data_IF_092733676127
#
_entry.id   IF_092733676127
#
_cell.length_a   1.000
_cell.length_b   1.000
_cell.length_c   1.000
_cell.angle_alpha   90.00
_cell.angle_beta   90.00
_cell.angle_gamma   90.00
#
_symmetry.space_group_name_H-M   'P 1'
#
loop_
_entity.id
_entity.type
_entity.pdbx_description
1 polymer ?
#
# COMPACT_ATOMS: atom_id res chain seq x y z
N UNK A 1 -59.96 -31.66 -0.29
CA UNK A 1 -60.51 -33.17 -0.54
C UNK A 1 -61.28 -32.93 -1.98
N UNK A 2 -61.00 -33.54 -2.66
CA UNK A 2 -61.68 -33.66 -4.57
C UNK A 2 -61.13 -32.44 -5.12
N UNK A 3 -60.30 -32.14 -6.44
CA UNK A 3 -60.46 -33.26 -7.51
C UNK A 3 -61.26 -32.60 -8.68
N UNK A 4 -61.07 -32.26 -9.74
CA UNK A 4 -60.10 -32.93 -10.91
C UNK A 4 -61.01 -32.39 -12.31
N UNK A 5 -59.93 -32.19 -13.25
CA UNK A 5 -60.08 -31.95 -15.04
C UNK A 5 -58.96 -30.94 -15.45
N UNK A 6 -58.73 -31.15 -16.27
CA UNK A 6 -58.10 -32.18 -16.97
C UNK A 6 -59.40 -32.10 -18.77
N UNK A 7 -58.89 -31.71 -19.56
CA UNK A 7 -57.93 -31.99 -20.89
C UNK A 7 -57.87 -31.00 -22.14
N UNK A 8 -57.14 -30.28 -23.34
CA UNK A 8 -57.33 -30.30 -24.30
C UNK A 8 -56.32 -29.40 -25.15
N UNK A 9 -54.92 -30.10 -25.96
CA UNK A 9 -54.60 -30.27 -26.55
C UNK A 9 -55.03 -30.35 -28.33
N UNK A 10 -54.63 -29.79 -29.61
CA UNK A 10 -53.42 -28.92 -30.23
C UNK A 10 -53.56 -27.73 -30.54
N UNK A 11 -52.45 -27.21 -31.18
CA UNK A 11 -52.47 -26.12 -31.89
C UNK A 11 -51.38 -25.02 -32.27
N UNK A 12 -50.23 -26.15 -33.19
CA UNK A 12 -49.31 -25.47 -33.88
C UNK A 12 -48.62 -24.18 -34.34
N UNK A 13 -47.42 -24.51 -33.59
CA UNK A 13 -46.09 -23.29 -33.69
C UNK A 13 -46.27 -22.67 -34.95
N UNK A 14 -45.57 -21.86 -35.12
CA UNK A 14 -44.83 -21.30 -35.73
C UNK A 14 -43.36 -20.19 -35.07
N UNK A 15 -42.23 -20.17 -35.01
CA UNK A 15 -40.86 -19.89 -34.17
C UNK A 15 -40.72 -18.30 -33.97
N UNK A 16 -40.32 -18.60 -32.30
CA UNK A 16 -39.62 -17.34 -31.58
C UNK A 16 -38.11 -17.25 -32.22
N UNK A 17 -37.81 -16.03 -32.31
CA UNK A 17 -36.06 -15.78 -32.92
C UNK A 17 -35.57 -15.93 -31.60
N UNK A 18 -34.34 -16.28 -31.61
CA UNK A 18 -32.73 -17.08 -30.71
C UNK A 18 -32.31 -15.61 -29.63
N UNK A 19 -32.79 -16.19 -28.65
CA UNK A 19 -32.11 -15.30 -27.52
C UNK A 19 -30.70 -15.49 -27.00
N UNK A 20 -29.97 -15.02 -27.08
CA UNK A 20 -29.18 -14.87 -25.81
C UNK A 20 -28.54 -16.28 -24.58
N UNK A 21 -27.60 -17.01 -25.70
CA UNK A 21 -26.51 -17.62 -25.41
C UNK A 21 -25.06 -17.49 -25.52
N UNK A 22 -24.70 -16.91 -24.37
CA UNK A 22 -23.15 -16.67 -24.50
C UNK A 22 -22.96 -15.92 -23.20
N UNK A 23 -22.05 -17.04 -22.40
CA UNK A 23 -21.03 -17.20 -21.14
C UNK A 23 -20.31 -16.63 -21.54
N UNK A 24 -19.71 -15.34 -21.29
CA UNK A 24 -18.38 -15.19 -21.13
C UNK A 24 -17.25 -15.02 -19.90
N UNK A 25 -16.98 -15.79 -19.59
CA UNK A 25 -15.99 -15.64 -18.59
C UNK A 25 -14.61 -14.92 -19.03
N UNK A 26 -14.33 -14.03 -18.14
CA UNK A 26 -13.05 -13.10 -18.16
C UNK A 26 -12.92 -11.84 -18.03
N UNK A 27 -12.50 -11.56 -16.53
CA UNK A 27 -12.11 -10.39 -16.04
C UNK A 27 -11.07 -9.37 -17.24
N UNK A 28 -11.98 -8.06 -17.66
CA UNK A 28 -10.77 -7.33 -18.29
C UNK A 28 -9.47 -6.92 -17.73
N UNK A 29 -8.60 -7.31 -18.00
CA UNK A 29 -7.33 -6.36 -17.02
C UNK A 29 -7.23 -4.96 -17.64
N UNK A 30 -6.67 -3.99 -17.22
CA UNK A 30 -6.93 -2.80 -16.65
C UNK A 30 -6.04 -1.87 -17.63
N UNK A 31 -5.84 -2.67 -18.65
CA UNK A 31 -5.01 -2.06 -19.90
C UNK A 31 -6.38 -2.47 -21.21
N UNK A 32 -7.45 -2.62 -21.12
CA UNK A 32 -8.62 -2.79 -21.96
C UNK A 32 -9.64 -1.49 -22.02
N UNK A 33 -9.58 -0.82 -20.25
CA UNK A 33 -10.22 0.26 -20.06
C UNK A 33 -9.51 1.52 -20.50
N UNK A 34 -8.69 2.08 -20.85
CA UNK A 34 -7.48 3.00 -20.65
C UNK A 34 -8.17 3.57 -22.02
N UNK A 35 -8.29 2.26 -23.37
CA UNK A 35 -8.79 2.87 -24.77
C UNK A 35 -10.00 3.18 -24.65
N UNK A 36 -10.95 2.78 -24.29
CA UNK A 36 -12.38 2.99 -24.53
C UNK A 36 -12.33 4.30 -23.95
N UNK A 37 -12.20 5.38 -22.92
CA UNK A 37 -12.25 6.24 -21.92
C UNK A 37 -11.54 6.85 -23.00
N UNK A 38 -10.45 6.83 -23.40
CA UNK A 38 -9.79 7.86 -24.45
C UNK A 38 -10.45 7.93 -25.44
N UNK A 39 -11.39 7.63 -26.06
CA UNK A 39 -12.40 7.83 -27.10
C UNK A 39 -13.57 8.39 -26.78
N UNK A 40 -13.93 8.59 -25.92
CA UNK A 40 -15.33 9.32 -24.93
C UNK A 40 -14.97 10.33 -24.97
N UNK A 41 -14.12 10.49 -24.36
CA UNK A 41 -13.29 12.38 -23.85
C UNK A 41 -13.14 13.20 -25.24
N UNK A 42 -13.48 12.76 -26.19
CA UNK A 42 -13.27 13.91 -27.53
C UNK A 42 -14.80 14.42 -27.67
N UNK A 43 -15.54 14.77 -27.44
CA UNK A 43 -17.03 15.32 -27.88
C UNK A 43 -17.56 16.11 -26.67
N UNK A 44 -17.33 17.71 -26.70
CA UNK A 44 -17.65 18.15 -25.60
C UNK A 44 -19.22 18.10 -25.02
N UNK A 45 -19.92 17.40 -25.99
CA UNK A 45 -21.41 17.95 -25.32
C UNK A 45 -22.12 16.15 -24.80
N UNK A 46 -21.15 15.10 -25.33
CA UNK A 46 -22.01 13.75 -24.75
C UNK A 46 -21.60 13.34 -23.36
N UNK A 47 -20.20 13.88 -23.22
CA UNK A 47 -19.35 13.76 -21.93
C UNK A 47 -20.33 14.18 -20.47
N UNK A 48 -21.43 15.20 -20.99
CA UNK A 48 -21.74 16.10 -19.75
C UNK A 48 -23.05 15.17 -19.29
N UNK A 49 -24.24 14.22 -20.16
CA UNK A 49 -25.04 12.97 -20.01
C UNK A 49 -24.15 11.90 -19.44
N UNK A 50 -23.04 11.80 -19.53
CA UNK A 50 -22.49 10.59 -19.40
C UNK A 50 -21.44 10.67 -18.02
N UNK A 51 -21.17 11.58 -17.98
CA UNK A 51 -20.31 12.34 -16.33
C UNK A 51 -21.27 12.66 -15.28
N UNK A 52 -22.92 12.99 -15.60
CA UNK A 52 -23.89 13.19 -14.55
C UNK A 52 -24.40 11.31 -14.65
N UNK A 53 -24.54 10.50 -15.29
CA UNK A 53 -25.15 9.39 -15.22
C UNK A 53 -24.00 8.21 -14.84
N UNK A 54 -22.44 9.25 -14.64
CA UNK A 54 -21.38 8.23 -14.06
C UNK A 54 -21.52 8.92 -12.59
N UNK A 55 -21.72 10.28 -12.41
CA UNK A 55 -22.20 10.80 -10.77
C UNK A 55 -22.85 9.94 -10.28
N UNK A 56 -24.21 9.54 -10.90
CA UNK A 56 -25.33 9.22 -10.58
C UNK A 56 -25.00 7.47 -9.96
N UNK A 57 -24.53 7.16 -10.80
CA UNK A 57 -23.84 5.94 -10.57
C UNK A 57 -22.95 5.04 -9.53
N UNK A 58 -22.02 6.57 -8.86
CA UNK A 58 -21.01 6.29 -8.42
C UNK A 58 -21.85 6.96 -7.03
N UNK A 59 -22.91 7.90 -6.69
CA UNK A 59 -23.53 8.31 -5.49
C UNK A 59 -24.52 7.00 -5.48
N UNK A 60 -25.03 6.17 -6.19
CA UNK A 60 -26.21 5.33 -6.04
C UNK A 60 -24.86 4.11 -5.96
N UNK A 61 -23.78 3.46 -5.85
CA UNK A 61 -22.91 2.69 -5.26
C UNK A 61 -22.33 2.99 -3.67
N UNK A 62 -22.35 4.02 -3.34
CA UNK A 62 -22.06 4.19 -1.59
C UNK A 62 -20.53 4.25 -1.76
N UNK A 63 -19.95 4.92 -2.86
CA UNK A 63 -18.22 5.38 -3.24
C UNK A 63 -18.25 6.68 -2.73
N UNK A 64 -17.53 6.49 -1.64
CA UNK A 64 -17.54 8.08 -1.12
C UNK A 64 -16.68 9.10 -2.15
N UNK A 65 -17.62 10.17 -2.71
CA UNK A 65 -17.14 11.51 -3.66
C UNK A 65 -15.86 11.88 -3.28
N UNK A 66 -14.84 11.47 -2.27
CA UNK A 66 -13.79 11.71 -2.21
C UNK A 66 -12.33 11.38 -3.32
N UNK A 67 -13.19 10.41 -3.41
CA UNK A 67 -12.06 9.53 -4.34
C UNK A 67 -12.13 10.36 -5.86
N UNK A 68 -13.32 10.51 -6.28
CA UNK A 68 -13.50 10.89 -7.10
C UNK A 68 -12.44 12.17 -8.17
N UNK A 69 -13.14 13.25 -7.26
CA UNK A 69 -12.41 14.52 -7.37
C UNK A 69 -10.93 14.43 -7.39
N UNK A 70 -10.33 14.06 -6.43
CA UNK A 70 -9.11 13.50 -6.00
C UNK A 70 -8.89 12.79 -6.99
N UNK A 71 -9.19 11.66 -7.40
CA UNK A 71 -8.91 11.11 -8.97
C UNK A 71 -8.55 11.70 -10.14
N UNK A 72 -9.89 12.57 -10.41
CA UNK A 72 -9.76 13.42 -11.52
C UNK A 72 -8.62 14.46 -11.14
N UNK A 73 -8.37 15.32 -10.12
CA UNK A 73 -7.00 16.09 -9.71
C UNK A 73 -5.71 15.69 -10.09
N UNK A 74 -5.61 14.24 -10.07
CA UNK A 74 -4.08 13.65 -9.67
C UNK A 74 -4.08 13.04 -11.30
N UNK A 75 -4.97 12.75 -12.08
CA UNK A 75 -4.98 12.65 -13.55
C UNK A 75 -5.35 14.03 -14.64
N UNK A 76 -5.12 14.99 -13.99
CA UNK A 76 -5.20 16.41 -14.86
C UNK A 76 -6.37 16.56 -15.46
N UNK A 77 -7.64 15.88 -14.94
CA UNK A 77 -8.86 16.21 -16.04
C UNK A 77 -9.99 17.32 -15.32
N UNK A 78 -8.78 18.90 -15.49
CA UNK A 78 -9.54 19.99 -14.93
C UNK A 78 -10.54 20.37 -15.60
N UNK A 79 -11.18 19.75 -16.84
CA UNK A 79 -12.33 20.32 -17.64
C UNK A 79 -13.78 19.31 -16.81
N UNK A 80 -13.51 18.27 -17.12
CA UNK A 80 -14.23 17.52 -15.97
C UNK A 80 -14.32 17.87 -14.13
N UNK A 81 -13.03 18.46 -13.81
CA UNK A 81 -13.22 18.80 -12.41
C UNK A 81 -13.82 19.99 -12.32
N UNK A 82 -13.75 20.98 -13.00
CA UNK A 82 -14.42 22.10 -13.32
C UNK A 82 -16.26 22.11 -13.60
N UNK A 83 -16.24 21.18 -14.07
CA UNK A 83 -18.10 20.76 -14.50
C UNK A 83 -18.33 19.65 -13.15
N UNK A 84 -17.96 19.37 -12.59
CA UNK A 84 -18.20 18.76 -11.28
C UNK A 84 -18.62 19.56 -10.23
N UNK A 85 -17.45 20.16 -10.07
CA UNK A 85 -17.75 21.56 -9.45
C UNK A 85 -19.44 22.11 -9.42
N UNK A 86 -19.07 22.94 -10.67
CA UNK A 86 -20.21 23.72 -11.25
C UNK A 86 -21.65 22.63 -11.22
N UNK A 87 -21.94 21.57 -10.95
CA UNK A 87 -23.08 20.64 -10.77
C UNK A 87 -23.05 20.11 -9.26
N UNK A 88 -22.30 21.08 -8.24
CA UNK A 88 -23.09 20.43 -6.91
C UNK A 88 -21.88 19.19 -6.44
N UNK A 89 -20.91 19.21 -7.42
CA UNK A 89 -20.18 17.31 -6.80
C UNK A 89 -19.23 18.51 -5.54
N UNK A 90 -19.82 18.05 -4.30
CA UNK A 90 -18.78 18.59 -3.00
C UNK A 90 -17.53 18.67 -2.97
N UNK A 91 -16.90 19.43 -2.83
CA UNK A 91 -15.24 19.66 -2.89
C UNK A 91 -14.72 19.49 -1.42
N UNK A 92 -15.38 18.88 -0.81
CA UNK A 92 -15.39 19.38 1.22
C UNK A 92 -13.95 18.44 1.81
N UNK A 93 -13.84 17.57 0.81
CA UNK A 93 -12.23 17.41 0.76
C UNK A 93 -11.09 18.12 0.51
N UNK A 94 -11.22 19.48 0.97
CA UNK A 94 -10.80 20.75 0.03
C UNK A 94 -8.98 20.34 0.06
N UNK A 95 -8.68 19.26 0.82
CA UNK A 95 -6.91 19.30 0.99
C UNK A 95 -6.38 18.03 0.11
N UNK A 96 -7.62 16.97 -0.30
CA UNK A 96 -7.14 16.22 -0.89
C UNK A 96 -6.75 16.18 -2.35
N UNK A 97 -8.05 17.64 -2.93
CA UNK A 97 -7.17 17.84 -4.45
C UNK A 97 -6.50 18.70 -4.84
N UNK A 98 -5.70 19.73 -4.03
CA UNK A 98 -4.69 20.02 -4.07
C UNK A 98 -3.37 18.91 -4.01
N UNK A 99 -3.31 18.00 -2.53
CA UNK A 99 -2.33 17.17 -2.59
C UNK A 99 -2.31 16.08 -4.14
N UNK A 100 -3.49 16.30 -4.42
CA UNK A 100 -3.80 14.81 -5.31
C UNK A 100 -3.27 15.06 -6.85
N UNK A 101 -3.37 16.56 -6.94
CA UNK A 101 -2.77 17.21 -8.13
C UNK A 101 -1.41 17.31 -8.16
N UNK A 102 -1.23 17.95 -6.89
CA UNK A 102 0.11 18.00 -6.79
C UNK A 102 1.02 16.76 -6.66
N UNK A 103 0.68 15.47 -6.87
CA UNK A 103 1.06 14.29 -6.53
C UNK A 103 1.38 13.75 -7.74
N UNK A 104 0.34 14.40 -8.76
CA UNK A 104 0.05 13.68 -10.15
C UNK A 104 0.74 14.68 -11.12
N UNK A 105 1.39 15.88 -10.49
CA UNK A 105 2.47 16.94 -11.23
C UNK A 105 1.62 17.84 -12.22
N UNK A 106 0.26 18.08 -11.63
CA UNK A 106 -0.87 18.43 -12.68
C UNK A 106 -0.82 19.58 -12.19
N UNK A 107 0.01 20.69 -12.53
CA UNK A 107 0.49 22.19 -11.87
C UNK A 107 -1.19 22.94 -12.55
N UNK A 108 -1.61 23.02 -13.51
CA UNK A 108 -2.58 23.77 -13.95
C UNK A 108 -3.98 23.53 -12.94
N UNK A 109 -4.20 21.94 -12.95
CA UNK A 109 -5.47 21.90 -11.78
C UNK A 109 -4.86 22.15 -10.18
N UNK A 110 -3.84 22.27 -9.97
CA UNK A 110 -3.10 22.56 -8.54
C UNK A 110 -3.29 24.42 -8.38
N UNK A 111 -3.30 24.89 -9.62
CA UNK A 111 -3.49 26.27 -9.68
C UNK A 111 -5.11 27.00 -9.63
N UNK A 112 -5.85 26.09 -10.82
CA UNK A 112 -7.17 26.19 -10.91
C UNK A 112 -7.66 26.02 -9.25
N UNK A 113 -7.36 24.92 -8.42
CA UNK A 113 -7.46 24.48 -6.98
C UNK A 113 -6.98 25.39 -6.63
N UNK A 114 -6.12 26.07 -5.91
CA UNK A 114 -5.80 26.96 -5.67
C UNK A 114 -6.49 28.74 -5.57
N UNK A 115 -6.63 28.75 -6.87
CA UNK A 115 -7.45 29.70 -7.27
C UNK A 115 -8.66 30.28 -7.22
N UNK A 116 -9.68 28.58 -6.78
CA UNK A 116 -10.95 28.54 -6.39
C UNK A 116 -10.68 28.36 -4.13
N UNK A 117 -9.94 28.92 -3.72
CA UNK A 117 -9.55 28.28 -2.50
C UNK A 117 -9.98 27.12 -2.09
N UNK A 118 -9.08 25.99 -2.72
CA UNK A 118 -8.57 24.70 -1.99
C UNK A 118 -7.54 25.35 -1.16
N UNK A 119 -7.99 24.77 0.12
CA UNK A 119 -6.89 24.85 1.05
C UNK A 119 -5.08 23.93 0.21
N UNK A 120 -4.64 23.93 1.38
CA UNK A 120 -3.63 23.23 1.13
C UNK A 120 -2.61 23.69 2.02
N UNK A 121 -1.92 22.45 2.61
CA UNK A 121 -0.51 22.54 3.83
C UNK A 121 0.71 22.04 3.34
N UNK A 122 1.80 21.52 4.38
CA UNK A 122 2.83 20.87 3.97
C UNK A 122 2.34 19.28 3.42
N UNK A 123 1.40 18.67 3.50
CA UNK A 123 0.95 17.54 2.98
C UNK A 123 0.54 17.73 1.39
N UNK A 124 0.93 18.53 1.11
CA UNK A 124 0.51 19.03 -0.24
C UNK A 124 1.82 19.37 -1.06
N UNK A 125 2.61 19.74 -0.39
CA UNK A 125 4.18 19.72 -0.49
C UNK A 125 4.94 18.41 -0.22
N UNK A 126 4.46 17.64 0.62
CA UNK A 126 5.04 16.22 0.92
C UNK A 126 4.28 15.39 -0.07
N UNK A 127 2.85 15.36 -0.71
CA UNK A 127 2.33 14.66 -1.96
C UNK A 127 3.51 14.89 -3.31
N UNK A 128 3.70 16.29 -3.65
CA UNK A 128 4.46 16.46 -4.41
C UNK A 128 5.85 16.42 -4.65
N UNK A 129 6.57 16.06 -3.70
CA UNK A 129 7.61 15.03 -3.22
C UNK A 129 7.80 14.05 -3.24
N UNK A 130 6.60 13.10 -3.10
CA UNK A 130 6.67 11.65 -3.51
C UNK A 130 6.29 11.24 -4.84
N UNK A 131 5.27 12.20 -5.39
CA UNK A 131 5.22 12.04 -6.59
C UNK A 131 6.24 12.05 -7.56
N UNK A 132 7.61 13.09 -7.01
CA UNK A 132 8.55 13.39 -8.03
C UNK A 132 8.28 14.51 -8.57
N UNK A 133 7.41 15.46 -8.09
CA UNK A 133 6.75 16.30 -9.03
C UNK A 133 7.51 18.06 -8.75
N UNK A 134 8.97 18.02 -9.25
CA UNK A 134 9.41 19.24 -8.79
C UNK A 134 9.19 20.83 -9.32
N UNK A 135 7.99 20.40 -10.22
CA UNK A 135 7.80 21.89 -10.32
C UNK A 135 6.71 22.34 -10.04
N UNK A 136 5.71 21.47 -9.69
CA UNK A 136 4.77 21.58 -8.57
C UNK A 136 4.54 21.95 -7.59
N UNK A 137 5.78 20.90 -7.13
CA UNK A 137 6.87 21.84 -5.30
C UNK A 137 7.04 23.11 -5.53
N UNK A 138 8.01 22.98 -6.24
CA UNK A 138 8.23 24.51 -6.95
C UNK A 138 7.19 25.61 -6.73
N UNK A 139 6.28 25.64 -7.35
CA UNK A 139 5.53 26.67 -7.75
C UNK A 139 4.13 26.61 -5.91
N UNK A 140 3.87 25.53 -5.84
CA UNK A 140 3.51 25.30 -3.93
C UNK A 140 4.03 25.94 -3.45
N UNK A 141 5.96 25.99 -2.92
CA UNK A 141 6.42 27.02 -2.13
C UNK A 141 6.96 28.88 -2.23
N UNK A 142 6.71 28.53 -3.78
CA UNK A 142 6.57 29.69 -4.27
C UNK A 142 5.52 30.98 -4.23
N UNK A 143 4.55 30.07 -4.18
CA UNK A 143 3.07 30.55 -4.06
C UNK A 143 2.79 30.44 -2.06
N UNK A 144 3.26 30.63 -1.14
CA UNK A 144 3.20 30.30 -0.02
C UNK A 144 2.92 28.81 0.65
N UNK A 145 2.69 28.04 0.39
CA UNK A 145 2.40 26.24 0.72
C UNK A 145 3.05 25.92 2.17
N UNK A 146 3.20 25.95 2.95
CA UNK A 146 4.56 25.38 3.85
C UNK A 146 4.82 23.58 3.85
N UNK A 147 6.05 23.63 4.08
CA UNK A 147 6.17 22.47 4.11
C UNK A 147 7.51 22.23 5.56
N UNK A 148 7.52 20.98 5.96
CA UNK A 148 8.32 20.40 6.69
C UNK A 148 9.23 19.26 6.57
N UNK A 149 9.73 18.54 7.23
CA UNK A 149 10.65 17.30 6.98
C UNK A 149 9.86 16.18 6.28
N UNK A 150 8.59 16.21 6.11
CA UNK A 150 7.91 14.91 5.43
C UNK A 150 8.12 15.02 4.31
N UNK A 151 8.45 16.26 3.63
CA UNK A 151 8.85 16.86 2.48
C UNK A 151 10.07 16.18 2.10
N UNK A 152 11.02 16.26 2.28
CA UNK A 152 12.41 15.10 2.90
C UNK A 152 12.12 13.64 2.37
N UNK A 153 11.31 13.62 3.57
CA UNK A 153 11.20 11.86 3.92
C UNK A 153 10.66 11.17 2.69
N UNK A 154 9.45 11.87 2.15
CA UNK A 154 8.37 11.65 0.70
C UNK A 154 9.25 11.58 -0.65
N UNK A 155 10.28 12.77 -0.36
CA UNK A 155 11.26 12.73 -2.05
C UNK A 155 12.25 11.44 -1.93
N UNK A 156 12.52 11.02 -0.51
CA UNK A 156 13.59 9.73 -0.16
C UNK A 156 12.92 8.91 -0.60
N UNK A 157 11.39 8.54 -0.19
CA UNK A 157 10.77 7.43 -0.54
C UNK A 157 10.51 7.31 -1.76
N UNK A 158 10.40 8.13 -2.43
CA UNK A 158 10.25 7.91 -4.38
C UNK A 158 11.24 7.55 -4.64
N UNK A 159 12.12 7.79 -4.24
CA UNK A 159 13.49 8.13 -4.98
C UNK A 159 14.08 8.77 -5.92
N UNK A 160 13.30 10.36 -5.43
CA UNK A 160 13.29 11.11 -6.41
C UNK A 160 14.39 11.99 -5.83
N UNK A 161 15.65 11.60 -6.55
CA UNK A 161 16.96 12.66 -5.62
C UNK A 161 17.13 13.77 -6.12
N UNK A 162 16.74 14.16 -7.29
CA UNK A 162 16.16 15.81 -7.85
C UNK A 162 15.43 16.93 -7.52
N UNK A 163 14.58 15.93 -6.48
CA UNK A 163 13.22 16.90 -5.87
C UNK A 163 13.95 16.79 -4.40
N UNK A 164 14.61 15.76 -3.79
CA UNK A 164 14.94 16.18 -2.48
C UNK A 164 16.59 17.04 -2.56
N UNK A 165 17.02 16.97 -3.40
CA UNK A 165 18.19 17.69 -3.86
C UNK A 165 17.73 19.47 -3.80
N UNK A 166 16.69 19.84 -4.63
CA UNK A 166 16.34 20.92 -4.52
C UNK A 166 15.59 21.43 -3.37
N UNK A 167 14.57 20.56 -2.71
CA UNK A 167 14.08 20.97 -0.97
C UNK A 167 15.28 20.85 -0.29
N UNK A 168 16.29 20.32 -0.20
CA UNK A 168 17.18 20.83 0.65
C UNK A 168 18.33 21.88 0.39
N UNK A 169 18.55 22.55 -0.45
CA UNK A 169 19.02 23.41 -0.92
C UNK A 169 18.48 24.81 -0.83
N UNK A 170 17.13 24.45 -0.46
CA UNK A 170 15.98 25.64 -0.24
C UNK A 170 15.75 25.37 0.87
N UNK A 171 16.32 24.83 1.97
CA UNK A 171 16.35 25.01 3.25
C UNK A 171 15.07 24.07 4.09
N UNK A 172 14.69 23.30 3.31
CA UNK A 172 13.39 22.45 3.62
C UNK A 172 14.25 21.61 4.81
N UNK A 173 13.98 21.61 6.54
CA UNK A 173 14.24 20.38 7.32
C UNK A 173 14.28 19.02 6.70
N UNK A 174 15.20 18.15 7.18
CA UNK A 174 15.31 16.87 7.52
C UNK A 174 16.19 16.21 8.36
N UNK A 175 15.45 14.90 8.24
CA UNK A 175 15.57 14.09 9.63
C UNK A 175 16.44 12.88 9.67
N UNK A 176 16.53 11.73 10.23
CA UNK A 176 16.87 10.50 10.72
C UNK A 176 16.14 9.30 9.11
N UNK A 177 14.79 10.04 9.37
CA UNK A 177 13.69 9.43 8.52
C UNK A 177 13.93 9.94 7.28
N UNK A 178 14.74 10.35 6.75
CA UNK A 178 14.85 10.68 5.41
C UNK A 178 15.55 9.64 4.80
N UNK A 179 16.56 9.34 5.68
CA UNK A 179 17.49 8.06 5.38
C UNK A 179 16.42 6.54 5.63
N UNK A 180 15.95 6.87 6.39
CA UNK A 180 14.70 5.31 6.83
C UNK A 180 14.04 5.29 5.75
N UNK A 181 13.54 6.26 5.09
CA UNK A 181 12.50 6.38 3.93
C UNK A 181 13.07 5.81 2.59
N UNK A 182 14.46 6.32 2.56
CA UNK A 182 15.46 5.92 1.37
C UNK A 182 15.76 4.39 1.30
N UNK A 183 15.81 3.77 2.90
CA UNK A 183 15.81 2.51 2.71
C UNK A 183 15.27 1.13 2.87
N UNK A 184 13.55 2.18 3.06
CA UNK A 184 12.84 1.13 3.16
C UNK A 184 12.45 0.75 1.31
N UNK A 185 12.28 1.66 0.83
CA UNK A 185 12.41 1.01 -0.46
C UNK A 185 13.37 1.13 -1.27
N UNK A 186 14.55 0.95 -0.90
CA UNK A 186 15.83 0.57 -1.79
C UNK A 186 16.76 1.67 -1.92
N UNK A 187 16.10 3.26 -2.02
CA UNK A 187 16.82 3.84 -3.09
C UNK A 187 18.06 4.34 -2.35
N UNK A 188 19.08 3.22 -2.87
CA UNK A 188 20.74 3.36 -2.36
C UNK A 188 21.26 5.04 -2.98
N UNK A 189 21.35 5.24 -3.87
CA UNK A 189 21.48 6.63 -4.67
C UNK A 189 21.25 7.57 -3.81
N UNK A 190 19.76 7.92 -3.71
CA UNK A 190 19.48 8.71 -2.39
C UNK A 190 20.00 9.03 -1.27
N UNK A 191 20.16 7.38 -1.06
CA UNK A 191 20.64 7.71 0.51
C UNK A 191 22.02 7.37 0.83
N UNK A 192 22.92 7.01 -0.29
CA UNK A 192 23.95 7.92 -0.57
C UNK A 192 24.61 9.25 -0.32
N UNK A 193 23.93 10.39 -1.41
CA UNK A 193 23.51 11.74 -1.47
C UNK A 193 22.93 12.10 -0.15
N UNK A 194 21.86 11.67 0.64
CA UNK A 194 21.41 12.13 1.49
C UNK A 194 22.14 12.40 2.77
N UNK A 195 23.15 10.91 2.87
CA UNK A 195 24.42 10.81 3.93
C UNK A 195 25.36 11.62 3.53
N UNK A 196 26.43 11.98 2.49
CA UNK A 196 27.05 12.77 2.18
C UNK A 196 26.98 14.32 2.72
N UNK A 197 25.55 14.51 2.24
CA UNK A 197 25.71 16.16 2.66
C UNK A 197 24.91 16.28 4.20
N UNK A 198 25.37 14.86 5.04
CA UNK A 198 25.07 15.30 6.49
C UNK A 198 23.57 14.69 6.91
N UNK A 199 22.74 14.49 5.81
CA UNK A 199 21.61 14.12 6.51
C UNK A 199 22.10 12.98 8.21
N UNK A 200 21.60 13.08 9.35
CA UNK A 200 21.41 11.75 9.95
C UNK A 200 20.85 10.69 9.72
N UNK A 201 21.43 9.27 10.59
CA UNK A 201 20.41 7.98 10.47
C UNK A 201 20.29 7.33 11.69
N UNK A 202 19.69 6.45 12.26
CA UNK A 202 19.64 5.61 13.07
C UNK A 202 19.38 4.23 12.66
N UNK A 203 19.13 2.84 13.72
CA UNK A 203 18.81 1.87 13.75
C UNK A 203 17.42 1.39 12.46
N UNK A 204 16.65 2.62 12.41
CA UNK A 204 15.68 2.55 11.64
C UNK A 204 16.10 2.51 9.93
N UNK A 205 17.13 3.18 9.52
CA UNK A 205 17.66 2.68 8.34
C UNK A 205 18.11 1.44 7.96
N UNK A 206 18.72 0.79 9.19
CA UNK A 206 19.06 -0.70 8.80
C UNK A 206 17.74 -1.69 8.78
N UNK A 207 16.49 -1.54 10.09
CA UNK A 207 15.71 -2.32 10.19
C UNK A 207 15.20 -2.17 8.87
N UNK A 208 14.64 -0.79 7.81
CA UNK A 208 13.68 -1.06 7.36
C UNK A 208 14.13 -0.88 5.91
N UNK A 209 15.63 -1.31 5.34
CA UNK A 209 16.51 -2.10 4.59
C UNK A 209 16.08 -3.85 4.60
N UNK A 210 16.24 -3.85 5.74
CA UNK A 210 16.09 -5.59 6.00
C UNK A 210 14.90 -5.70 5.89
N UNK A 211 13.62 -5.05 6.32
CA UNK A 211 12.50 -5.35 6.17
C UNK A 211 12.26 -5.11 4.62
N UNK A 212 12.72 -4.59 3.83
CA UNK A 212 12.34 -4.22 1.90
C UNK A 212 13.32 -5.70 1.26
N UNK A 213 13.85 -5.97 2.27
CA UNK A 213 14.91 -6.83 1.16
C UNK A 213 16.06 -6.11 0.65
N UNK A 214 16.60 -5.31 1.15
CA UNK A 214 17.32 -4.26 0.08
C UNK A 214 18.93 -4.70 0.75
N UNK A 215 19.51 -6.21 0.41
CA UNK A 215 20.39 -6.53 0.89
C UNK A 215 21.57 -5.70 0.66
N UNK A 216 21.70 -5.24 -0.58
CA UNK A 216 22.90 -3.89 -1.60
C UNK A 216 22.76 -2.86 -0.51
N UNK A 217 22.01 -2.52 0.13
CA UNK A 217 21.93 -0.95 0.62
C UNK A 217 22.10 -1.09 1.56
N UNK A 218 21.75 -2.46 2.83
CA UNK A 218 22.02 -2.87 4.37
C UNK A 218 23.72 -2.83 4.18
N UNK A 219 24.05 -3.74 3.31
CA UNK A 219 25.19 -3.64 3.22
C UNK A 219 26.21 -2.41 3.25
N UNK A 220 26.07 -1.77 1.95
CA UNK A 220 26.42 -0.09 2.57
C UNK A 220 26.06 0.41 3.23
N UNK A 221 25.14 0.73 3.97
CA UNK A 221 24.92 1.60 5.33
C UNK A 221 25.84 1.03 6.58
N UNK A 222 25.79 -0.57 6.10
CA UNK A 222 26.61 -1.01 7.52
C UNK A 222 27.71 -0.77 7.42
N UNK A 223 28.94 -0.98 6.33
CA UNK A 223 29.96 -0.34 6.16
C UNK A 223 30.25 1.18 6.23
N UNK A 224 29.20 1.49 6.34
CA UNK A 224 29.24 3.42 6.42
C UNK A 224 28.93 3.08 7.93
N UNK A 225 28.95 2.64 8.64
CA UNK A 225 28.52 3.22 10.40
C UNK A 225 27.34 3.73 10.53
N UNK A 226 26.43 2.80 9.85
CA UNK A 226 25.06 3.24 10.17
C UNK A 226 24.69 1.66 11.37
N UNK A 227 24.21 2.23 12.46
CA UNK A 227 23.84 1.31 13.90
C UNK A 227 22.82 0.35 13.56
N UNK A 228 22.54 -0.85 13.65
CA UNK A 228 21.80 -1.96 13.42
C UNK A 228 21.34 -2.07 14.73
N UNK A 229 20.31 -3.05 15.15
CA UNK A 229 20.21 -3.97 16.25
C UNK A 229 18.75 -5.46 16.38
N UNK A 230 18.58 -5.87 17.24
CA UNK A 230 17.59 -6.91 16.79
C UNK A 230 16.50 -6.65 15.82
N UNK A 231 15.73 -5.43 16.40
CA UNK A 231 14.50 -5.04 14.83
C UNK A 231 15.27 -5.09 13.45
N UNK A 232 16.71 -5.50 12.77
CA UNK A 232 16.83 -5.53 11.91
C UNK A 232 16.41 -6.68 10.89
N UNK A 233 16.65 -8.11 12.11
CA UNK A 233 16.78 -9.35 12.00
C UNK A 233 15.43 -9.64 11.74
N UNK A 234 14.50 -9.44 13.00
CA UNK A 234 13.22 -9.13 13.02
C UNK A 234 12.24 -8.67 11.90
N UNK A 235 12.70 -7.56 10.87
CA UNK A 235 12.28 -6.91 10.21
C UNK A 235 12.19 -7.94 8.77
N UNK A 236 13.75 -8.44 8.77
CA UNK A 236 13.79 -9.18 7.92
C UNK A 236 13.37 -10.62 7.38
N UNK A 237 13.30 -11.01 8.65
CA UNK A 237 12.19 -12.13 9.13
C UNK A 237 10.82 -12.02 8.13
N UNK A 238 10.26 -10.87 9.22
CA UNK A 238 8.78 -10.23 8.81
C UNK A 238 8.28 -10.36 7.45
N UNK A 239 9.47 -9.71 6.65
CA UNK A 239 9.64 -9.53 5.05
C UNK A 239 10.15 -10.74 4.13
N UNK A 240 10.01 -11.70 4.92
CA UNK A 240 10.49 -13.22 4.21
C UNK A 240 11.65 -12.95 3.66
N UNK A 241 12.81 -12.62 4.14
CA UNK A 241 13.92 -11.93 3.56
C UNK A 241 15.14 -12.92 3.36
N UNK A 242 15.38 -14.10 4.07
CA UNK A 242 16.09 -15.17 4.08
C UNK A 242 17.61 -14.61 3.89
N UNK A 243 17.87 -14.70 2.80
CA UNK A 243 18.89 -13.85 1.90
C UNK A 243 19.66 -12.47 3.40
N UNK A 244 19.50 -12.13 3.46
CA UNK A 244 19.10 -10.58 4.38
C UNK A 244 19.16 -11.16 5.55
N UNK A 245 18.82 -11.86 6.46
CA UNK A 245 18.55 -12.39 7.64
C UNK A 245 20.09 -13.09 7.82
N UNK A 246 20.04 -13.93 7.08
CA UNK A 246 21.45 -14.46 6.58
C UNK A 246 22.58 -13.98 6.88
N UNK A 247 22.82 -12.46 6.08
CA UNK A 247 23.88 -11.70 5.82
C UNK A 247 24.00 -11.32 7.08
N UNK A 248 22.89 -10.71 7.56
CA UNK A 248 22.88 -9.85 9.15
C UNK A 248 23.15 -10.54 9.91
N UNK A 249 22.84 -11.93 10.10
CA UNK A 249 23.09 -12.73 10.98
C UNK A 249 24.86 -13.07 11.21
N UNK A 250 25.09 -13.21 9.79
CA UNK A 250 26.67 -14.00 9.79
C UNK A 250 27.61 -12.64 9.78
N UNK A 251 26.97 -11.31 9.93
CA UNK A 251 27.89 -10.05 10.29
C UNK A 251 27.84 -9.52 11.67
N UNK A 252 27.09 -10.64 12.41
CA UNK A 252 26.83 -9.95 13.74
C UNK A 252 26.12 -9.60 14.12
N UNK A 253 24.76 -9.13 13.48
CA UNK A 253 23.62 -8.60 13.90
C UNK A 253 22.53 -9.72 15.05
N UNK A 254 22.39 -9.02 16.06
CA UNK A 254 21.88 -9.71 17.44
C UNK A 254 20.41 -10.20 16.89
N UNK A 255 19.48 -11.28 17.04
CA UNK A 255 18.57 -11.68 17.34
C UNK A 255 17.48 -11.80 18.12
N UNK A 256 16.15 -11.92 18.31
CA UNK A 256 15.31 -12.63 19.96
C UNK A 256 14.15 -13.11 18.97
N UNK A 257 13.16 -13.54 20.06
CA UNK A 257 11.92 -14.78 19.97
C UNK A 257 10.96 -13.87 18.76
N UNK A 258 11.11 -12.91 19.05
CA UNK A 258 10.24 -12.17 18.00
C UNK A 258 10.59 -12.19 16.52
N UNK A 259 12.36 -12.37 16.44
CA UNK A 259 12.50 -12.65 14.94
C UNK A 259 11.61 -13.76 14.81
N UNK A 260 11.64 -15.33 15.43
CA UNK A 260 10.95 -16.55 14.80
C UNK A 260 8.94 -15.90 14.58
N UNK A 261 8.94 -15.24 15.66
CA UNK A 261 7.58 -14.71 15.70
C UNK A 261 6.71 -13.68 14.57
N UNK A 262 7.83 -13.07 14.02
CA UNK A 262 7.71 -12.24 13.39
C UNK A 262 7.55 -13.21 11.59
N UNK A 263 8.54 -13.71 11.61
CA UNK A 263 8.21 -14.70 10.49
C UNK A 263 7.04 -15.79 10.25
N UNK A 264 6.43 -16.00 12.20
CA UNK A 264 5.27 -16.91 11.62
C UNK A 264 4.32 -16.16 11.41
N UNK A 265 3.85 -14.98 12.12
CA UNK A 265 3.06 -13.46 11.33
C UNK A 265 2.81 -13.40 9.90
N UNK A 266 3.88 -13.55 9.30
CA UNK A 266 3.80 -13.45 7.74
C UNK A 266 4.30 -14.26 7.16
N UNK A 267 3.88 -15.85 7.79
CA UNK A 267 4.01 -17.37 7.16
C UNK A 267 5.01 -17.55 6.26
N UNK A 268 6.12 -17.24 6.52
CA UNK A 268 7.90 -17.54 5.95
C UNK A 268 8.69 -18.75 6.53
N UNK A 269 7.94 -19.82 6.56
CA UNK A 269 7.75 -21.38 7.20
C UNK A 269 9.39 -21.25 6.87
N UNK A 270 10.23 -21.35 5.59
CA UNK A 270 11.31 -21.41 4.92
C UNK A 270 12.12 -20.12 6.21
N UNK A 271 12.29 -18.86 6.50
CA UNK A 271 13.20 -18.25 7.12
C UNK A 271 12.74 -19.05 8.92
N UNK A 272 11.60 -19.18 9.16
CA UNK A 272 11.13 -19.82 10.67
C UNK A 272 12.06 -21.49 10.61
N UNK A 273 12.60 -21.68 9.72
CA UNK A 273 13.13 -23.20 10.33
C UNK A 273 14.53 -22.90 9.91
N UNK A 274 15.36 -21.92 8.95
CA UNK A 274 16.57 -21.43 8.99
C UNK A 274 17.20 -20.85 10.31
N UNK A 275 15.97 -20.19 10.84
CA UNK A 275 16.33 -19.20 12.25
C UNK A 275 16.42 -20.30 12.77
N UNK A 276 15.54 -21.23 13.10
CA UNK A 276 15.45 -22.10 14.10
C UNK A 276 16.85 -23.22 14.05
N UNK A 277 17.10 -23.66 12.93
CA UNK A 277 18.12 -24.41 13.11
C UNK A 277 19.51 -23.79 13.11
N UNK A 278 19.28 -22.66 13.64
CA UNK A 278 20.87 -21.34 13.60
C UNK A 278 20.69 -20.79 15.00
N UNK A 279 19.84 -21.50 16.02
CA UNK A 279 19.92 -20.92 17.12
C UNK A 279 19.08 -19.61 17.70
N UNK A 280 17.86 -19.56 16.92
CA UNK A 280 17.31 -18.17 17.11
C UNK A 280 16.18 -19.34 18.10
N UNK A 281 16.19 -17.80 19.33
CA UNK A 281 14.97 -18.45 20.43
C UNK A 281 13.69 -18.00 19.67
N UNK A 282 12.31 -19.19 20.51
CA UNK A 282 10.97 -19.25 20.00
C UNK A 282 10.24 -18.88 21.34
N UNK A 283 8.88 -18.81 21.40
CA UNK A 283 8.33 -18.84 22.56
C UNK A 283 7.07 -19.17 22.21
N UNK A 284 5.85 -19.14 22.64
CA UNK A 284 4.94 -19.65 22.55
C UNK A 284 4.47 -18.23 22.11
N UNK A 285 4.57 -17.10 21.51
CA UNK A 285 4.20 -16.13 20.54
C UNK A 285 4.19 -16.27 19.10
N UNK A 286 5.42 -17.32 19.09
CA UNK A 286 6.30 -17.57 17.28
C UNK A 286 4.65 -18.64 16.80
N UNK A 287 3.88 -19.89 18.06
CA UNK A 287 2.70 -20.36 17.63
C UNK A 287 1.53 -19.22 17.63
N UNK A 288 1.22 -18.56 18.55
CA UNK A 288 -0.03 -17.36 18.37
C UNK A 288 0.02 -16.64 17.38
N UNK A 289 1.08 -16.01 16.79
CA UNK A 289 1.33 -15.18 15.61
C UNK A 289 1.07 -16.38 14.91
N UNK A 290 1.33 -17.40 14.45
CA UNK A 290 1.34 -18.57 13.07
C UNK A 290 -0.41 -18.34 12.91
N UNK A 291 -0.95 -18.53 13.84
CA UNK A 291 -2.00 -18.80 14.35
C UNK A 291 -2.57 -17.36 13.29
N UNK A 292 -2.56 -16.11 14.41
CA UNK A 292 -2.80 -14.88 13.64
C UNK A 292 -3.11 -14.64 12.56
N UNK A 293 -1.79 -15.14 11.32
CA UNK A 293 -1.74 -15.48 10.31
C UNK A 293 -2.01 -16.14 9.55
N UNK A 294 -3.18 -16.97 9.86
CA UNK A 294 -3.60 -17.69 9.17
C UNK A 294 -3.11 -18.75 8.84
N UNK A 295 -1.61 -19.22 9.10
CA UNK A 295 -0.26 -20.06 8.39
C UNK A 295 -0.67 -21.53 8.75
N UNK A 296 -1.92 -22.50 8.88
CA UNK A 296 -1.69 -23.63 9.25
C UNK A 296 -0.88 -24.82 9.19
N UNK A 297 0.10 -24.10 8.13
CA UNK A 297 0.99 -25.80 8.08
C UNK A 297 2.63 -24.84 8.33
N UNK A 298 2.76 -23.77 8.91
CA UNK A 298 4.00 -23.52 9.50
C UNK A 298 3.36 -23.44 10.91
N UNK A 299 2.12 -23.79 11.79
CA UNK A 299 1.96 -23.64 12.92
C UNK A 299 1.87 -24.91 13.53
N UNK A 300 1.65 -26.16 12.21
CA UNK A 300 1.70 -27.20 12.49
C UNK A 300 3.15 -27.81 12.77
N UNK A 301 4.22 -27.21 11.62
CA UNK A 301 5.67 -27.68 11.40
C UNK A 301 6.33 -27.02 13.13
N UNK A 302 5.39 -25.90 13.52
CA UNK A 302 6.54 -25.17 14.38
C UNK A 302 6.47 -26.20 15.87
N UNK A 303 5.00 -26.74 15.80
CA UNK A 303 4.62 -27.80 17.20
C UNK A 303 4.98 -28.94 17.02
N UNK A 304 5.43 -29.49 16.26
CA UNK A 304 5.88 -30.85 15.45
C UNK A 304 7.69 -30.85 16.07
N UNK A 305 8.14 -29.54 15.77
CA UNK A 305 9.53 -29.50 16.40
C UNK A 305 9.42 -28.88 17.91
N UNK A 306 8.44 -28.56 18.48
CA UNK A 306 8.71 -28.56 20.01
C UNK A 306 8.36 -26.89 20.58
N UNK A 307 8.17 -26.00 19.58
CA UNK A 307 7.60 -24.80 19.91
C UNK A 307 6.59 -24.69 20.83
N UNK A 308 6.98 -24.57 21.90
CA UNK A 308 6.00 -23.95 23.02
C UNK A 308 4.63 -23.34 22.37
N UNK A 309 3.48 -23.51 23.17
CA UNK A 309 2.39 -23.00 22.56
C UNK A 309 0.89 -22.32 24.11
N UNK A 310 0.23 -21.78 24.18
CA UNK A 310 -0.36 -21.22 25.00
C UNK A 310 -2.05 -20.86 24.62
N UNK A 311 -2.84 -20.16 25.84
CA UNK A 311 -4.40 -19.94 25.16
C UNK A 311 -4.23 -18.88 24.13
N UNK A 312 -3.59 -17.98 23.82
CA UNK A 312 -3.16 -17.12 22.68
C UNK A 312 -3.16 -17.64 21.32
N UNK A 313 -2.98 -18.63 20.88
CA UNK A 313 -3.55 -19.25 19.84
C UNK A 313 -4.23 -19.29 19.23
N UNK A 314 -5.73 -19.36 20.25
CA UNK A 314 -7.26 -19.85 20.40
C UNK A 314 -7.40 -17.52 20.11
N UNK A 315 -6.88 -17.25 20.80
CA UNK A 315 -7.30 -15.75 20.67
C UNK A 315 -7.60 -14.82 19.14
N UNK A 316 -7.40 -15.88 18.41
CA UNK A 316 -7.31 -14.68 16.84
C UNK A 316 -8.52 -14.75 16.38
N UNK A 317 -8.67 -13.47 16.17
CA UNK A 317 -9.68 -12.64 15.63
C UNK A 317 -10.08 -13.34 14.25
N UNK A 318 -11.51 -13.02 14.01
CA UNK A 318 -12.19 -13.81 13.11
C UNK A 318 -11.24 -13.81 11.10
N UNK A 319 -11.28 -15.22 10.89
CA UNK A 319 -11.12 -15.28 9.80
C UNK A 319 -9.88 -16.61 9.39
N UNK A 320 -9.39 -17.04 10.47
CA UNK A 320 -8.94 -18.46 10.70
C UNK A 320 -9.07 -19.99 11.44
N UNK A 321 -10.62 -20.09 11.15
CA UNK A 321 -11.34 -20.95 11.59
C UNK A 321 -10.83 -22.44 11.89
N UNK A 322 -9.85 -22.86 10.53
CA UNK A 322 -9.50 -23.78 10.33
C UNK A 322 -7.92 -24.07 11.07
N UNK A 323 -7.16 -23.06 11.35
CA UNK A 323 -6.32 -23.43 12.72
C UNK A 323 -6.78 -23.08 13.77
N UNK A 324 -8.35 -22.89 14.19
CA UNK A 324 -8.59 -22.76 15.58
C UNK A 324 -9.16 -23.96 15.38
N UNK A 325 -9.77 -24.70 15.02
CA UNK A 325 -10.00 -26.27 15.08
C UNK A 325 -8.97 -27.07 14.98
N UNK A 326 -8.35 -26.89 13.98
CA UNK A 326 -7.06 -27.73 14.22
C UNK A 326 -6.45 -27.40 16.01
N UNK A 327 -6.25 -26.30 16.27
CA UNK A 327 -5.17 -26.15 17.51
C UNK A 327 -5.84 -26.42 18.60
N UNK A 328 -7.24 -26.38 18.82
CA UNK A 328 -8.32 -27.37 19.95
C UNK A 328 -7.69 -28.96 19.48
N UNK A 329 -8.25 -29.38 18.22
CA UNK A 329 -8.40 -30.81 18.45
C UNK A 329 -6.49 -31.48 18.68
N UNK A 330 -5.78 -30.64 18.39
CA UNK A 330 -4.38 -31.12 19.27
C UNK A 330 -4.05 -30.59 20.22
N UNK A 331 -4.95 -30.25 21.26
CA UNK A 331 -5.01 -29.88 22.76
C UNK A 331 -3.91 -28.20 22.76
N UNK A 332 -4.40 -27.73 22.29
CA UNK A 332 -4.21 -26.17 22.20
C UNK A 332 -4.88 -25.60 23.82
N UNK A 333 -4.27 -25.37 25.03
CA UNK A 333 -4.96 -24.70 26.17
C UNK A 333 -5.87 -23.50 25.56
N UNK A 334 -7.22 -23.91 27.05
CA UNK A 334 -8.21 -22.97 26.40
C UNK A 334 -7.82 -21.87 27.58
N UNK A 335 -7.00 -22.08 28.61
CA UNK A 335 -6.66 -20.34 29.54
C UNK A 335 -5.08 -20.80 30.08
#
# INVERSE_FOLDING_TARGET
GRAAGGVGEPGVHPPAPPGCGGVWRGEPTLGAVSRRWARVLNSNHACAQTAKAALDLVAGRGHQPESFAATLARTGQLEVLKWARNNGCPMHDELAICSSAAFGGQLEVLQWARGNGCPWDDYTTSSAALGGQLNALQWARANGCPWDQYTCHEAALGGHLHVLQWAHDNGCPWDESTCAHAARTGQLEVLKWARANGCPWDHDTCRNAAGGGHLELLKWARANGCPWDPSTCSNAALGGHLEVLQWARANGCPWQEWTTSNAAFAGHLEVLKWARANGCPWDEVTCANAAQGGHLELLQWARANGCPWDHMVLATEEGHQHVIEWAISNGCPAD
#
